data_IF_995640042583
#
_entry.id   IF_995640042583
#
_cell.length_a   1.000
_cell.length_b   1.000
_cell.length_c   1.000
_cell.angle_alpha   90.00
_cell.angle_beta   90.00
_cell.angle_gamma   90.00
#
_symmetry.space_group_name_H-M   'P 1'
#
loop_
_entity.id
_entity.type
_entity.pdbx_description
1 polymer ?
#
# COMPACT_ATOMS: atom_id res chain seq x y z
N UNK A 1 22.71 9.32 25.16
CA UNK A 1 22.56 8.50 24.42
C UNK A 1 24.25 7.97 23.79
N UNK A 2 24.56 7.03 23.73
CA UNK A 2 25.75 7.47 22.83
C UNK A 2 25.79 6.89 21.90
N UNK A 3 27.01 7.78 20.74
CA UNK A 3 27.09 8.01 19.69
C UNK A 3 26.40 6.85 18.60
N UNK A 4 27.42 5.81 18.79
CA UNK A 4 27.45 4.80 18.36
C UNK A 4 25.28 4.05 18.28
N UNK A 5 24.79 4.26 19.12
CA UNK A 5 23.60 3.66 19.32
C UNK A 5 22.90 4.47 18.77
N UNK A 6 23.16 6.04 18.25
CA UNK A 6 22.14 6.61 17.64
C UNK A 6 22.55 6.69 15.93
N UNK A 7 23.83 6.14 15.73
CA UNK A 7 24.00 5.84 14.50
C UNK A 7 23.36 4.38 13.99
N UNK A 8 23.25 3.23 15.06
CA UNK A 8 22.89 2.14 14.76
C UNK A 8 21.16 2.65 14.79
N UNK A 9 20.86 2.92 15.14
CA UNK A 9 18.88 3.31 15.00
C UNK A 9 18.86 4.24 13.54
N UNK A 10 19.03 4.93 13.61
CA UNK A 10 19.32 5.33 12.15
C UNK A 10 19.55 4.72 10.94
N UNK A 11 20.82 3.96 10.95
CA UNK A 11 21.05 2.60 10.12
C UNK A 11 20.07 1.52 10.04
N UNK A 12 19.26 1.46 11.51
CA UNK A 12 18.01 0.62 11.67
C UNK A 12 16.59 1.14 10.74
N UNK A 13 16.48 2.72 11.17
CA UNK A 13 15.41 3.35 10.26
C UNK A 13 15.18 3.17 8.86
N UNK A 14 16.50 3.93 8.76
CA UNK A 14 16.49 3.78 7.11
C UNK A 14 16.26 2.87 6.93
N UNK A 15 16.97 1.29 6.86
CA UNK A 15 16.86 0.07 6.33
C UNK A 15 15.33 -0.46 6.45
N UNK A 16 14.50 -0.01 7.58
CA UNK A 16 12.85 -0.49 7.22
C UNK A 16 12.48 0.77 5.96
N UNK A 17 12.96 1.83 6.28
CA UNK A 17 12.03 2.68 4.75
C UNK A 17 12.58 2.43 3.75
N UNK A 18 14.09 1.96 3.17
CA UNK A 18 14.26 1.41 2.58
C UNK A 18 13.37 0.05 1.57
N UNK A 19 13.51 -0.78 2.57
CA UNK A 19 12.23 -1.91 2.27
C UNK A 19 11.08 -1.86 2.02
N UNK A 20 10.47 -0.70 2.80
CA UNK A 20 9.53 -0.44 2.38
C UNK A 20 8.79 0.02 0.98
N UNK A 21 9.72 0.74 1.28
CA UNK A 21 10.32 1.65 -0.84
C UNK A 21 9.94 0.09 -1.41
N UNK A 22 10.75 -0.45 -1.76
CA UNK A 22 11.35 -1.22 -2.75
C UNK A 22 10.08 -2.03 -3.20
N UNK A 23 9.56 -2.49 -1.58
CA UNK A 23 8.03 -3.02 -1.88
C UNK A 23 6.77 -2.55 -2.22
N UNK A 24 6.88 -0.97 -2.09
CA UNK A 24 5.30 -0.38 -2.68
C UNK A 24 6.04 -0.22 -4.09
N UNK A 25 6.80 -0.13 -4.36
CA UNK A 25 7.64 -0.11 -5.92
C UNK A 25 7.13 -1.05 -6.85
N UNK A 26 7.18 -2.21 -6.40
CA UNK A 26 7.62 -4.12 -6.41
C UNK A 26 5.82 -3.57 -7.06
N UNK A 27 4.94 -3.53 -5.76
CA UNK A 27 4.02 -3.51 -6.11
C UNK A 27 3.21 -2.66 -6.93
N UNK A 28 3.45 -1.44 -7.80
CA UNK A 28 3.04 -0.66 -8.70
C UNK A 28 3.61 -1.27 -9.74
N UNK A 29 4.83 -1.52 -9.82
CA UNK A 29 5.35 -2.07 -11.34
C UNK A 29 4.42 -3.64 -11.56
N UNK A 30 4.64 -4.50 -10.88
CA UNK A 30 3.91 -5.62 -11.02
C UNK A 30 2.81 -5.69 -11.16
N UNK A 31 1.87 -4.45 -10.99
CA UNK A 31 0.51 -4.14 -11.05
C UNK A 31 0.50 -2.94 -12.21
N UNK A 32 1.34 -3.08 -13.36
CA UNK A 32 1.34 -2.06 -14.14
C UNK A 32 -0.31 -1.50 -14.62
N UNK A 33 -0.52 -2.52 -15.71
CA UNK A 33 -1.24 -2.41 -16.29
C UNK A 33 -2.93 -2.10 -15.08
N UNK A 34 -2.94 -2.08 -14.42
CA UNK A 34 -3.83 -2.00 -13.49
C UNK A 34 -3.84 -0.36 -12.91
N UNK A 35 -2.90 -0.28 -12.57
CA UNK A 35 -2.32 1.12 -12.32
C UNK A 35 -2.71 2.10 -13.98
N UNK A 36 -2.47 1.83 -14.65
CA UNK A 36 -2.60 2.80 -15.82
C UNK A 36 -4.60 2.60 -16.24
N UNK A 37 -4.53 1.92 -15.97
CA UNK A 37 -6.12 1.74 -15.89
C UNK A 37 -7.13 2.54 -14.43
N UNK A 38 -6.58 2.40 -13.52
CA UNK A 38 -6.68 3.41 -12.64
C UNK A 38 -7.05 4.59 -12.61
N UNK A 39 -5.43 5.22 -13.76
CA UNK A 39 -5.20 6.40 -13.82
C UNK A 39 -6.15 7.17 -15.28
N UNK A 40 -5.99 6.42 -15.70
CA UNK A 40 -7.50 6.58 -16.96
C UNK A 40 -8.99 6.85 -16.16
N UNK A 41 -9.31 5.81 -15.45
CA UNK A 41 -10.73 6.52 -14.99
C UNK A 41 -10.55 7.83 -14.07
N UNK A 42 -9.09 8.21 -13.02
CA UNK A 42 -9.16 8.96 -12.36
C UNK A 42 -8.64 10.60 -13.02
N UNK A 43 -8.33 10.67 -14.72
CA UNK A 43 -8.09 11.48 -15.41
C UNK A 43 -9.57 12.13 -15.37
N UNK A 44 -11.12 10.85 -15.89
CA UNK A 44 -11.80 11.74 -16.48
C UNK A 44 -13.24 11.81 -15.52
N UNK A 45 -13.04 11.04 -14.16
CA UNK A 45 -13.75 11.42 -13.13
C UNK A 45 -13.12 12.29 -11.82
N UNK A 46 -11.71 12.53 -11.78
CA UNK A 46 -11.41 12.89 -10.73
C UNK A 46 -11.08 12.43 -9.25
N UNK A 47 -11.79 11.71 -9.20
CA UNK A 47 -12.35 10.73 -7.46
C UNK A 47 -12.93 9.40 -7.76
N UNK A 48 -12.39 8.39 -7.32
CA UNK A 48 -12.51 7.34 -7.39
C UNK A 48 -12.89 6.57 -5.84
N UNK A 49 -14.10 6.05 -5.66
CA UNK A 49 -14.13 5.56 -4.41
C UNK A 49 -13.75 3.64 -4.25
N UNK A 50 -13.86 3.98 -2.83
CA UNK A 50 -12.61 2.25 -2.41
C UNK A 50 -13.66 1.25 -3.17
N UNK A 51 -14.82 1.32 -3.42
CA UNK A 51 -15.36 -0.28 -3.97
C UNK A 51 -15.66 -0.16 -5.39
N UNK A 52 -15.17 1.19 -6.19
CA UNK A 52 -14.71 1.20 -7.58
C UNK A 52 -13.48 0.71 -7.69
N UNK A 53 -12.57 0.94 -6.66
CA UNK A 53 -10.80 0.93 -6.71
C UNK A 53 -10.67 -1.05 -7.04
N UNK A 54 -11.13 -1.32 -6.26
CA UNK A 54 -11.20 -3.07 -5.52
C UNK A 54 -12.23 -3.27 -6.57
N UNK A 55 -13.29 -3.01 -7.91
CA UNK A 55 -14.16 -3.62 -8.67
C UNK A 55 -13.04 -3.17 -9.98
N UNK A 56 -12.46 -2.57 -10.69
CA UNK A 56 -11.34 -2.09 -11.16
C UNK A 56 -10.08 -2.79 -10.95
N UNK A 57 -9.40 -3.04 -10.08
CA UNK A 57 -8.47 -3.99 -9.59
C UNK A 57 -8.60 -5.24 -9.59
N UNK A 58 -9.66 -5.61 -9.17
CA UNK A 58 -10.55 -7.48 -9.61
C UNK A 58 -10.48 -8.13 -10.67
N UNK A 59 -10.13 -6.95 -11.95
CA UNK A 59 -10.03 -7.52 -13.16
C UNK A 59 -8.75 -8.03 -13.57
N UNK A 60 -7.31 -7.64 -12.59
CA UNK A 60 -6.37 -8.13 -13.08
C UNK A 60 -5.69 -8.88 -11.94
N UNK A 61 -6.14 -9.21 -11.29
CA UNK A 61 -6.04 -10.90 -9.79
C UNK A 61 -6.70 -11.70 -9.71
N UNK A 62 -6.46 -13.11 -10.50
CA UNK A 62 -7.01 -14.50 -10.26
C UNK A 62 -7.34 -14.43 -9.06
N UNK A 63 -7.29 -13.79 -7.77
CA UNK A 63 -7.59 -14.24 -6.37
C UNK A 63 -8.96 -13.79 -5.99
N UNK A 64 -10.00 -14.66 -5.03
CA UNK A 64 -10.81 -13.73 -4.66
C UNK A 64 -10.79 -12.16 -3.79
N UNK A 65 -11.28 -11.43 -4.27
CA UNK A 65 -11.10 -9.66 -3.11
C UNK A 65 -11.66 -10.28 -1.94
N UNK A 66 -11.17 -10.61 -1.11
CA UNK A 66 -11.37 -10.92 0.59
C UNK A 66 -12.28 -9.61 0.72
N UNK A 67 -13.41 -9.48 0.70
CA UNK A 67 -13.86 -8.56 2.07
C UNK A 67 -13.33 -8.33 3.41
N UNK A 68 -11.95 -7.76 3.40
CA UNK A 68 -11.23 -7.65 4.54
C UNK A 68 -11.89 -6.54 5.28
N UNK A 69 -13.05 -7.13 6.48
CA UNK A 69 -13.56 -6.25 7.18
C UNK A 69 -12.74 -5.84 8.45
N UNK A 70 -11.52 -4.54 7.90
CA UNK A 70 -10.87 -4.18 8.89
C UNK A 70 -11.41 -3.68 10.59
N UNK A 71 -11.50 -4.49 11.61
CA UNK A 71 -11.54 -3.28 12.42
C UNK A 71 -10.64 -2.16 12.89
N UNK A 72 -10.63 -1.75 12.69
CA UNK A 72 -9.83 -0.26 12.77
C UNK A 72 -9.17 -0.39 13.85
N UNK A 73 -7.99 -0.14 14.06
CA UNK A 73 -6.50 -0.16 14.22
C UNK A 73 -6.88 0.00 15.79
N UNK A 74 -7.56 1.17 16.02
CA UNK A 74 -7.97 1.77 17.81
C UNK A 74 -9.11 0.72 18.07
N UNK A 75 -9.67 -0.17 17.57
CA UNK A 75 -10.75 -1.29 18.51
C UNK A 75 -10.19 -2.19 18.60
N UNK A 76 -8.39 -2.46 18.40
CA UNK A 76 -7.70 -3.70 17.95
C UNK A 76 -7.04 -3.39 19.51
N UNK A 77 -6.94 -2.04 20.05
CA UNK A 77 -6.40 -1.69 21.29
C UNK A 77 -6.74 -1.55 22.27
N UNK A 78 -7.76 -2.17 22.38
CA UNK A 78 -8.95 -1.51 23.42
C UNK A 78 -9.26 -2.92 24.15
N UNK A 79 -9.15 -3.71 23.59
CA UNK A 79 -9.47 -5.35 24.00
C UNK A 79 -8.62 -6.34 24.80
#
# INVERSE_FOLDING_TARGET
MSEKLAEDIDSSVRKIIESAYEVAKSHIRNNRDAIDKLVEVLLEKETLTGDEFRAILSEFVDAPVLKVNRTPVREMINA
#
